data_IF_839172612882
#
_entry.id   IF_839172612882
#
_cell.length_a   1.000
_cell.length_b   1.000
_cell.length_c   1.000
_cell.angle_alpha   90.00
_cell.angle_beta   90.00
_cell.angle_gamma   90.00
#
_symmetry.space_group_name_H-M   'P 1'
#
loop_
_entity.id
_entity.type
_entity.pdbx_description
1 polymer ?
#
# COMPACT_ATOMS: atom_id res chain seq x y z
N UNK A 1 -56.47 -31.19 -38.66
CA UNK A 1 -55.69 -31.53 -37.79
C UNK A 1 -54.18 -31.32 -37.92
N UNK A 2 -53.40 -31.20 -37.23
CA UNK A 2 -51.96 -30.65 -37.13
C UNK A 2 -51.39 -29.41 -38.14
N UNK A 3 -51.30 -28.09 -37.76
CA UNK A 3 -50.34 -27.10 -38.10
C UNK A 3 -48.79 -27.78 -38.63
N UNK A 4 -48.22 -27.50 -39.53
CA UNK A 4 -46.63 -27.18 -39.10
C UNK A 4 -46.30 -25.97 -40.04
N UNK A 5 -46.27 -24.63 -39.48
CA UNK A 5 -45.63 -23.39 -39.58
C UNK A 5 -43.78 -24.03 -39.50
N UNK A 6 -42.98 -23.71 -40.08
CA UNK A 6 -41.29 -23.69 -40.32
C UNK A 6 -41.63 -22.57 -39.86
N UNK A 7 -40.53 -22.17 -38.77
CA UNK A 7 -40.26 -21.28 -38.24
C UNK A 7 -38.98 -20.87 -38.76
N UNK A 8 -38.27 -19.85 -39.50
CA UNK A 8 -37.40 -19.37 -39.95
C UNK A 8 -36.08 -19.12 -38.77
N UNK A 9 -35.12 -19.72 -38.46
CA UNK A 9 -33.96 -19.46 -37.76
C UNK A 9 -33.57 -18.64 -38.12
N UNK A 10 -33.66 -17.70 -37.21
CA UNK A 10 -32.78 -16.40 -37.04
C UNK A 10 -31.38 -16.77 -36.90
N UNK A 11 -30.35 -16.78 -37.31
CA UNK A 11 -28.77 -17.09 -36.97
C UNK A 11 -28.95 -15.07 -36.06
N UNK A 12 -28.86 -15.11 -34.83
CA UNK A 12 -28.40 -13.90 -34.59
C UNK A 12 -26.78 -13.66 -34.59
N UNK A 13 -26.63 -12.93 -35.67
CA UNK A 13 -25.07 -12.26 -35.40
C UNK A 13 -24.81 -11.44 -34.27
N UNK A 14 -24.33 -11.85 -33.22
CA UNK A 14 -24.30 -10.62 -32.21
C UNK A 14 -23.13 -9.46 -32.96
N UNK A 15 -23.39 -7.93 -32.97
CA UNK A 15 -23.99 -7.12 -33.16
C UNK A 15 -22.78 -6.33 -32.32
N UNK A 16 -21.73 -6.26 -32.45
CA UNK A 16 -20.98 -5.24 -31.28
C UNK A 16 -21.39 -4.11 -31.13
N UNK A 17 -22.00 -3.39 -29.78
CA UNK A 17 -22.02 -2.25 -29.88
C UNK A 17 -21.13 -1.79 -29.02
N UNK A 18 -20.12 -1.49 -29.93
CA UNK A 18 -18.88 -0.02 -29.75
C UNK A 18 -19.73 1.41 -29.39
N UNK A 19 -20.46 1.22 -28.23
CA UNK A 19 -20.81 2.72 -26.98
C UNK A 19 -20.44 2.40 -25.91
N UNK A 20 -19.49 3.04 -25.30
CA UNK A 20 -18.91 4.20 -24.37
C UNK A 20 -17.26 4.43 -24.16
N UNK A 21 -16.74 5.07 -24.62
CA UNK A 21 -15.39 6.10 -24.05
C UNK A 21 -15.67 6.60 -22.51
N UNK A 22 -15.81 5.57 -21.51
CA UNK A 22 -15.04 5.98 -20.30
C UNK A 22 -14.31 4.83 -19.39
N UNK A 23 -13.20 4.58 -19.21
CA UNK A 23 -12.16 6.01 -18.72
C UNK A 23 -10.89 5.23 -18.90
N UNK A 24 -10.03 6.12 -18.74
CA UNK A 24 -8.68 5.28 -18.11
C UNK A 24 -8.39 4.84 -16.26
N UNK A 25 -8.82 3.65 -16.13
CA UNK A 25 -8.89 3.74 -14.62
C UNK A 25 -7.48 3.11 -14.06
N UNK A 26 -6.58 4.00 -13.84
CA UNK A 26 -5.79 3.67 -12.40
C UNK A 26 -6.54 4.07 -11.06
N UNK A 27 -7.76 4.06 -11.03
CA UNK A 27 -8.10 4.58 -9.74
C UNK A 27 -8.64 3.65 -8.75
N UNK A 28 -8.78 3.36 -7.64
CA UNK A 28 -9.02 3.09 -6.44
C UNK A 28 -10.66 2.25 -6.82
N UNK A 29 -10.98 1.01 -7.34
CA UNK A 29 -12.21 0.55 -7.38
C UNK A 29 -12.83 0.03 -6.21
N UNK A 30 -13.86 0.50 -5.81
CA UNK A 30 -15.13 0.37 -4.36
C UNK A 30 -15.79 -0.33 -5.12
N UNK A 31 -16.13 -1.88 -4.77
CA UNK A 31 -17.27 -2.38 -4.92
C UNK A 31 -18.34 -2.00 -4.48
N UNK A 32 -19.47 -1.12 -5.10
CA UNK A 32 -20.37 -0.75 -4.07
C UNK A 32 -21.30 -1.99 -3.46
N UNK A 33 -22.18 -1.72 -2.29
CA UNK A 33 -22.83 -2.60 -1.86
C UNK A 33 -22.02 -3.71 -0.46
N UNK A 34 -21.11 -4.05 -1.42
CA UNK A 34 -19.92 -5.06 -0.73
C UNK A 34 -18.96 -4.73 0.19
N UNK A 35 -18.66 -3.32 0.35
CA UNK A 35 -17.27 -2.33 0.86
C UNK A 35 -15.90 -2.68 0.36
N UNK A 36 -16.25 -3.81 -0.59
CA UNK A 36 -14.71 -4.10 -1.11
C UNK A 36 -14.00 -3.39 -1.93
N UNK A 37 -12.12 -3.01 -1.83
CA UNK A 37 -11.59 -2.30 -2.48
C UNK A 37 -10.48 -3.17 -2.98
N UNK A 38 -10.37 -2.75 -4.69
CA UNK A 38 -9.32 -3.16 -5.50
C UNK A 38 -8.69 -2.14 -5.39
N UNK A 39 -7.46 -2.24 -6.03
CA UNK A 39 -6.55 -1.28 -6.39
C UNK A 39 -5.31 -1.78 -7.56
N UNK A 40 -6.22 -2.45 -8.62
CA UNK A 40 -5.66 -3.08 -9.75
C UNK A 40 -4.42 -2.68 -10.74
N UNK A 41 -3.49 -3.12 -11.52
CA UNK A 41 -2.66 -2.83 -11.96
C UNK A 41 -2.85 -1.91 -13.37
N UNK A 42 -2.40 -0.50 -13.60
CA UNK A 42 -2.60 0.44 -14.62
C UNK A 42 -3.22 -0.49 -16.15
N UNK A 43 -4.31 -0.29 -16.40
CA UNK A 43 -5.00 -0.37 -17.81
C UNK A 43 -5.79 -1.52 -18.06
N UNK A 44 -5.71 -1.94 -16.14
CA UNK A 44 -7.24 -2.91 -16.15
C UNK A 44 -8.29 -1.94 -16.02
N UNK A 45 -9.49 -2.81 -16.39
CA UNK A 45 -10.76 -2.57 -16.52
C UNK A 45 -11.69 -3.47 -16.44
N UNK A 46 -12.74 -3.01 -16.00
CA UNK A 46 -14.06 -3.49 -15.90
C UNK A 46 -15.07 -4.54 -16.77
N UNK A 47 -14.45 -6.06 -17.20
CA UNK A 47 -15.26 -6.35 -18.68
C UNK A 47 -16.55 -6.76 -18.75
N UNK A 48 -17.16 -7.57 -16.91
CA UNK A 48 -18.41 -7.47 -16.56
C UNK A 48 -18.79 -7.36 -15.39
N UNK A 49 -20.19 -7.14 -14.96
CA UNK A 49 -20.35 -6.86 -13.39
C UNK A 49 -21.96 -7.68 -13.83
N UNK A 50 -22.29 -8.84 -12.64
CA UNK A 50 -23.10 -8.95 -12.05
C UNK A 50 -23.96 -9.55 -10.30
N UNK A 51 -24.46 -9.71 -10.21
CA UNK A 51 -25.13 -9.30 -9.35
C UNK A 51 -24.30 -9.99 -8.10
N UNK A 52 -23.49 -10.87 -8.12
CA UNK A 52 -22.26 -11.68 -7.19
C UNK A 52 -21.15 -11.87 -7.74
N UNK A 53 -20.88 -11.32 -9.28
CA UNK A 53 -19.51 -11.34 -9.68
C UNK A 53 -19.10 -10.48 -10.63
N UNK A 54 -17.95 -10.33 -10.07
CA UNK A 54 -17.11 -8.65 -10.69
C UNK A 54 -16.18 -9.11 -11.58
N UNK A 55 -15.80 -9.20 -13.22
CA UNK A 55 -15.16 -9.78 -14.01
C UNK A 55 -13.75 -8.40 -14.21
N UNK A 56 -12.53 -8.44 -14.52
CA UNK A 56 -11.48 -7.61 -15.05
C UNK A 56 -10.62 -8.02 -15.70
N UNK A 57 -10.58 -7.33 -17.07
CA UNK A 57 -9.48 -7.72 -17.88
C UNK A 57 -8.34 -6.55 -17.92
N UNK A 58 -7.38 -7.09 -17.97
CA UNK A 58 -5.80 -6.59 -18.46
C UNK A 58 -5.98 -6.04 -19.84
N UNK A 59 -5.04 -5.08 -19.87
CA UNK A 59 -4.90 -4.30 -21.73
C UNK A 59 -4.50 -4.75 -22.52
N UNK A 60 -3.83 -6.04 -22.30
CA UNK A 60 -3.40 -7.32 -23.27
C UNK A 60 -4.04 -7.71 -23.71
N UNK A 61 -5.57 -8.44 -22.86
CA UNK A 61 -6.65 -9.20 -22.85
C UNK A 61 -6.81 -10.63 -22.59
N UNK A 62 -5.16 -11.10 -22.74
CA UNK A 62 -4.86 -12.18 -21.96
C UNK A 62 -4.71 -12.28 -20.60
N UNK A 63 -4.94 -11.72 -19.63
CA UNK A 63 -4.99 -11.49 -18.17
C UNK A 63 -6.76 -11.10 -17.77
N UNK A 64 -7.07 -12.04 -16.83
CA UNK A 64 -8.37 -11.26 -15.77
C UNK A 64 -8.53 -11.55 -14.03
N UNK A 65 -9.14 -10.87 -13.76
CA UNK A 65 -9.00 -10.85 -12.29
C UNK A 65 -11.07 -11.09 -12.24
N UNK A 66 -11.33 -12.56 -11.35
CA UNK A 66 -12.82 -12.16 -10.99
C UNK A 66 -13.25 -12.62 -9.91
N UNK A 67 -13.90 -11.94 -9.42
CA UNK A 67 -14.35 -11.32 -7.87
C UNK A 67 -15.47 -12.62 -8.00
N UNK A 68 -16.03 -13.49 -6.89
CA UNK A 68 -17.68 -14.47 -7.04
C UNK A 68 -17.60 -14.57 -5.70
N UNK A 69 -18.60 -13.36 -4.77
CA UNK A 69 -19.42 -13.89 -3.66
C UNK A 69 -20.63 -15.22 -3.72
N UNK A 70 -20.81 -16.10 -2.91
CA UNK A 70 -21.75 -17.04 -2.88
C UNK A 70 -22.47 -16.48 -1.04
N UNK A 71 -23.32 -17.30 -1.25
CA UNK A 71 -24.13 -17.44 0.17
C UNK A 71 -23.09 -18.04 1.07
N UNK A 72 -22.65 -17.05 2.66
CA UNK A 72 -22.11 -17.65 3.76
C UNK A 72 -22.62 -19.10 4.50
N UNK A 73 -23.68 -19.73 4.26
CA UNK A 73 -24.42 -20.95 4.26
C UNK A 73 -23.79 -21.86 3.14
N UNK A 74 -23.33 -21.38 2.35
CA UNK A 74 -22.90 -22.29 1.52
C UNK A 74 -21.57 -23.32 1.28
N UNK A 75 -20.55 -23.27 1.93
CA UNK A 75 -19.20 -23.51 2.35
C UNK A 75 -19.90 -23.99 3.85
N UNK A 76 -18.68 -24.88 4.21
CA UNK A 76 -18.51 -24.88 6.08
C UNK A 76 -17.17 -24.55 6.59
N UNK A 77 -16.18 -24.33 5.31
CA UNK A 77 -14.67 -23.66 5.82
C UNK A 77 -13.70 -23.12 4.35
N UNK A 78 -12.89 -22.56 4.49
CA UNK A 78 -12.22 -21.72 3.24
C UNK A 78 -11.56 -23.13 2.09
N UNK A 79 -11.11 -24.00 2.67
CA UNK A 79 -11.00 -25.30 1.83
C UNK A 79 -12.01 -25.67 1.13
N UNK A 80 -13.39 -25.83 1.92
CA UNK A 80 -15.06 -26.20 1.24
C UNK A 80 -14.86 -25.32 0.24
N UNK A 81 -14.52 -24.14 -0.05
CA UNK A 81 -14.92 -23.10 -0.58
C UNK A 81 -14.12 -23.66 -1.93
N UNK A 82 -12.69 -23.74 -1.73
CA UNK A 82 -11.46 -23.87 -2.52
C UNK A 82 -11.85 -25.44 -3.46
N UNK A 83 -12.05 -26.19 -2.42
CA UNK A 83 -12.28 -27.81 -3.26
C UNK A 83 -14.10 -27.81 -3.93
N UNK A 84 -14.63 -26.67 -3.75
CA UNK A 84 -16.05 -26.82 -4.12
C UNK A 84 -15.86 -26.11 -5.60
N UNK A 85 -14.80 -24.75 -5.91
CA UNK A 85 -14.53 -23.83 -6.59
C UNK A 85 -13.94 -24.36 -7.98
N UNK A 86 -12.76 -25.29 -7.37
CA UNK A 86 -12.09 -26.18 -8.81
C UNK A 86 -12.42 -27.25 -8.82
N UNK A 87 -13.70 -28.00 -8.45
CA UNK A 87 -14.47 -28.96 -8.74
C UNK A 87 -15.50 -28.43 -9.62
N UNK A 88 -16.14 -26.78 -9.60
CA UNK A 88 -16.78 -26.36 -10.12
C UNK A 88 -16.43 -25.94 -11.84
N UNK A 89 -15.15 -25.71 -11.74
CA UNK A 89 -14.40 -25.22 -12.92
C UNK A 89 -13.28 -26.06 -13.48
N UNK A 90 -13.20 -27.53 -13.29
CA UNK A 90 -12.61 -27.97 -13.49
C UNK A 90 -10.94 -28.03 -13.43
N UNK A 91 -10.68 -27.33 -12.23
CA UNK A 91 -9.11 -27.41 -12.41
C UNK A 91 -8.39 -28.29 -11.91
N UNK A 92 -6.79 -28.58 -12.02
CA UNK A 92 -6.23 -28.93 -11.45
C UNK A 92 -5.64 -28.00 -10.76
N UNK A 93 -5.92 -27.35 -9.38
CA UNK A 93 -4.96 -27.37 -8.05
C UNK A 93 -4.55 -27.33 -6.99
N UNK A 94 -3.62 -26.60 -6.03
CA UNK A 94 -2.96 -26.68 -4.91
C UNK A 94 -2.67 -25.26 -4.41
N UNK A 95 -3.00 -25.50 -2.85
CA UNK A 95 -3.00 -24.28 -2.28
C UNK A 95 -3.45 -24.62 -0.75
N UNK A 96 -3.00 -23.91 -0.05
CA UNK A 96 -2.62 -23.83 1.72
C UNK A 96 -3.37 -22.61 2.43
N UNK A 97 -3.68 -23.20 3.63
CA UNK A 97 -4.56 -22.91 4.38
C UNK A 97 -3.93 -21.59 5.50
N UNK A 98 -4.43 -20.46 5.54
CA UNK A 98 -3.00 -19.26 5.65
C UNK A 98 -4.49 -18.47 6.82
N UNK A 99 -4.47 -17.92 7.99
CA UNK A 99 -4.96 -16.72 8.16
C UNK A 99 -4.88 -15.06 7.48
N UNK A 100 -6.26 -14.72 7.20
CA UNK A 100 -5.99 -13.73 6.75
C UNK A 100 -7.11 -12.54 7.25
N UNK A 101 -6.61 -12.29 8.53
CA UNK A 101 -7.48 -11.01 9.48
C UNK A 101 -7.85 -11.50 10.53
N UNK A 102 -7.95 -12.54 10.89
CA UNK A 102 -8.90 -13.44 11.88
C UNK A 102 -9.61 -14.12 11.11
N UNK A 103 -9.62 -14.58 9.66
CA UNK A 103 -10.36 -15.22 8.79
C UNK A 103 -9.64 -16.61 7.89
N UNK A 104 -9.99 -17.59 7.61
CA UNK A 104 -9.82 -19.10 7.20
C UNK A 104 -9.70 -18.54 5.76
N UNK A 105 -8.73 -18.51 5.20
CA UNK A 105 -8.50 -18.30 3.52
C UNK A 105 -7.94 -19.54 3.39
N UNK A 106 -7.91 -20.18 1.61
CA UNK A 106 -6.86 -20.54 0.96
C UNK A 106 -6.30 -19.78 -0.35
N UNK A 107 -5.11 -19.81 -0.28
CA UNK A 107 -4.03 -19.28 -1.43
C UNK A 107 -3.59 -20.63 -2.30
N UNK A 108 -3.94 -20.69 -3.47
CA UNK A 108 -3.56 -21.39 -4.53
C UNK A 108 -3.17 -21.17 -5.85
N UNK A 109 -2.64 -21.66 -6.38
CA UNK A 109 -2.54 -21.83 -7.66
C UNK A 109 -3.32 -22.82 -8.74
N UNK A 110 -3.66 -22.45 -9.63
CA UNK A 110 -4.85 -23.19 -10.31
C UNK A 110 -4.24 -22.87 -11.96
N UNK A 111 -4.84 -24.47 -12.64
CA UNK A 111 -4.99 -24.30 -14.25
C UNK A 111 -6.37 -24.88 -14.78
N UNK A 112 -6.69 -24.57 -15.72
CA UNK A 112 -8.20 -25.02 -16.09
C UNK A 112 -8.07 -24.29 -17.46
N UNK A 113 -8.82 -25.41 -18.25
CA UNK A 113 -9.58 -25.23 -19.67
C UNK A 113 -11.19 -24.31 -19.37
N UNK A 114 -11.39 -23.21 -19.75
CA UNK A 114 -12.58 -22.51 -19.95
C UNK A 114 -12.58 -22.29 -21.77
N UNK A 115 -13.81 -22.13 -22.30
CA UNK A 115 -14.15 -21.50 -23.58
C UNK A 115 -12.95 -22.82 -24.71
N UNK A 116 -12.33 -23.68 -24.28
CA UNK A 116 -11.42 -24.18 -25.12
C UNK A 116 -10.05 -23.45 -25.34
N UNK A 117 -9.75 -22.75 -24.29
CA UNK A 117 -8.54 -22.06 -24.15
C UNK A 117 -8.20 -22.35 -22.65
N UNK A 118 -6.54 -22.60 -22.67
CA UNK A 118 -6.06 -22.81 -21.27
C UNK A 118 -5.57 -22.03 -20.35
N UNK A 119 -5.76 -21.30 -19.16
CA UNK A 119 -5.77 -20.48 -18.48
C UNK A 119 -4.68 -21.02 -16.98
N UNK A 120 -3.88 -20.30 -16.63
CA UNK A 120 -2.97 -20.22 -15.36
C UNK A 120 -3.04 -19.57 -14.47
N UNK A 121 -3.01 -19.50 -12.99
CA UNK A 121 -3.09 -18.25 -12.38
C UNK A 121 -3.16 -18.67 -10.76
N UNK A 122 -3.39 -17.62 -9.51
CA UNK A 122 -3.82 -17.72 -8.75
C UNK A 122 -4.91 -17.92 -8.11
N UNK A 123 -6.00 -18.15 -6.65
CA UNK A 123 -6.93 -18.31 -6.75
C UNK A 123 -6.65 -17.57 -4.78
N UNK A 124 -7.48 -17.06 -4.65
CA UNK A 124 -7.75 -16.72 -3.04
C UNK A 124 -9.40 -16.99 -2.48
N UNK A 125 -9.45 -17.86 -1.70
CA UNK A 125 -10.31 -18.54 -1.17
C UNK A 125 -11.09 -18.07 -0.02
N UNK A 126 -12.26 -17.60 0.55
CA UNK A 126 -12.32 -17.10 2.02
C UNK A 126 -13.56 -17.76 2.60
N UNK A 127 -13.75 -18.13 3.60
CA UNK A 127 -15.24 -18.58 4.26
C UNK A 127 -15.35 -17.29 4.98
N UNK A 128 -16.36 -17.01 5.39
CA UNK A 128 -17.22 -15.38 5.93
C UNK A 128 -18.70 -16.04 6.38
N UNK A 129 -18.63 -15.61 7.48
CA UNK A 129 -20.50 -15.61 8.06
C UNK A 129 -21.45 -15.36 7.43
N UNK A 130 -21.12 -14.23 6.62
CA UNK A 130 -22.02 -13.57 5.84
C UNK A 130 -22.35 -14.17 3.93
N UNK A 131 -21.02 -14.46 3.86
CA UNK A 131 -20.80 -14.61 2.30
C UNK A 131 -19.23 -15.54 2.48
N UNK A 132 -19.30 -16.34 1.34
CA UNK A 132 -18.18 -16.71 1.10
C UNK A 132 -17.74 -15.82 -0.19
N UNK A 133 -16.47 -15.86 0.17
CA UNK A 133 -15.48 -15.08 -0.76
C UNK A 133 -14.69 -16.03 -1.97
N UNK A 134 -14.66 -16.25 -3.75
CA UNK A 134 -13.80 -16.43 -4.27
C UNK A 134 -12.72 -15.18 -4.99
N UNK A 135 -11.59 -15.06 -5.01
CA UNK A 135 -11.22 -14.54 -6.53
C UNK A 135 -9.74 -14.92 -6.90
N UNK A 136 -10.20 -15.33 -8.50
CA UNK A 136 -9.11 -15.47 -9.17
C UNK A 136 -8.90 -14.54 -10.12
N UNK A 137 -7.62 -14.40 -10.17
CA UNK A 137 -6.43 -13.72 -11.08
C UNK A 137 -5.87 -14.83 -11.87
N UNK A 138 -5.66 -15.05 -12.72
CA UNK A 138 -5.43 -15.63 -13.92
C UNK A 138 -4.76 -15.14 -15.38
N UNK A 139 -4.18 -15.69 -16.26
CA UNK A 139 -3.83 -15.74 -17.72
C UNK A 139 -4.02 -16.78 -18.21
N UNK A 140 -4.06 -16.75 -19.68
CA UNK A 140 -3.81 -17.21 -20.44
C UNK A 140 -2.58 -18.35 -20.39
N UNK A 141 -1.90 -19.76 -20.48
CA UNK A 141 -1.21 -20.33 -20.01
C UNK A 141 -0.01 -20.02 -20.94
N UNK A 142 0.09 -19.46 -21.96
CA UNK A 142 0.58 -18.80 -23.24
C UNK A 142 1.49 -17.25 -22.30
N UNK A 143 0.90 -16.63 -22.05
CA UNK A 143 1.03 -15.59 -21.06
C UNK A 143 1.56 -15.10 -19.33
N UNK A 144 1.39 -16.88 -19.01
CA UNK A 144 1.48 -16.57 -17.82
C UNK A 144 2.71 -16.53 -17.15
N UNK A 145 3.89 -16.59 -17.70
CA UNK A 145 5.32 -15.87 -17.25
C UNK A 145 5.31 -14.59 -17.32
N UNK A 146 4.95 -14.58 -18.23
CA UNK A 146 5.13 -12.63 -18.46
C UNK A 146 4.16 -11.76 -17.53
N UNK A 147 3.01 -12.33 -17.19
CA UNK A 147 1.69 -11.38 -17.07
C UNK A 147 1.52 -11.95 -15.60
N UNK A 148 2.63 -12.86 -14.54
CA UNK A 148 2.67 -13.55 -13.30
C UNK A 148 2.59 -12.55 -12.29
N UNK A 149 3.40 -11.48 -12.44
CA UNK A 149 3.45 -10.27 -11.36
C UNK A 149 2.40 -8.96 -11.69
N UNK A 150 1.40 -9.13 -12.41
CA UNK A 150 0.03 -8.33 -12.79
C UNK A 150 -0.84 -8.89 -12.06
N UNK A 151 -1.33 -10.34 -12.16
CA UNK A 151 -2.00 -11.36 -11.94
C UNK A 151 -1.77 -11.14 -10.32
N UNK A 152 -0.40 -11.06 -9.80
CA UNK A 152 -0.29 -11.74 -7.94
C UNK A 152 -0.54 -9.83 -7.85
N UNK A 153 -0.10 -9.04 -8.14
CA UNK A 153 -0.47 -7.33 -8.00
C UNK A 153 -1.67 -7.33 -7.81
N UNK A 154 -2.41 -7.56 -8.92
CA UNK A 154 -3.67 -7.26 -9.29
C UNK A 154 -4.80 -8.20 -7.95
N UNK A 155 -4.56 -9.35 -7.65
CA UNK A 155 -4.92 -9.93 -5.85
C UNK A 155 -4.54 -10.00 -5.22
N UNK A 156 -3.25 -9.19 -4.80
CA UNK A 156 -2.71 -8.72 -3.76
C UNK A 156 -3.55 -7.23 -3.23
N UNK A 157 -3.63 -6.56 -4.64
CA UNK A 157 -4.42 -5.48 -3.97
C UNK A 157 -5.93 -5.34 -3.19
N UNK A 158 -6.53 -6.27 -3.68
CA UNK A 158 -7.71 -6.68 -3.11
C UNK A 158 -7.78 -6.62 -1.50
N UNK A 159 -8.84 -6.05 -1.16
CA UNK A 159 -9.30 -5.41 0.65
C UNK A 159 -10.46 -5.83 1.08
N UNK A 160 -10.51 -6.39 1.68
CA UNK A 160 -12.46 -7.12 2.13
C UNK A 160 -13.09 -5.99 2.89
N UNK A 161 -12.81 -4.49 3.26
CA UNK A 161 -12.54 -3.47 3.30
C UNK A 161 -11.95 -2.16 3.24
N UNK A 162 -12.74 -1.12 3.48
CA UNK A 162 -11.47 -0.02 3.40
C UNK A 162 -10.06 0.25 5.03
N UNK A 163 -10.81 -0.39 5.77
CA UNK A 163 -9.95 -0.28 7.31
C UNK A 163 -9.08 -1.58 6.67
N UNK A 164 -8.77 -2.10 6.16
CA UNK A 164 -7.36 -3.51 5.52
C UNK A 164 -6.99 -2.79 4.19
N UNK A 165 -7.19 -1.91 3.94
CA UNK A 165 -6.28 -0.88 2.95
C UNK A 165 -4.83 -0.53 3.60
N UNK A 166 -4.92 -0.27 5.10
CA UNK A 166 -3.57 -0.31 5.66
C UNK A 166 -3.01 -1.63 6.18
N UNK A 167 -3.37 -2.66 5.52
CA UNK A 167 -2.65 -3.65 5.78
C UNK A 167 -2.18 -4.26 4.95
N UNK A 168 -1.09 -5.37 4.72
CA UNK A 168 -1.00 -5.89 3.54
C UNK A 168 -1.85 -6.80 2.66
N UNK A 169 -1.95 -7.13 0.93
CA UNK A 169 -2.33 -7.45 0.46
C UNK A 169 -2.58 -8.99 1.02
N UNK A 170 -3.96 -10.10 0.78
CA UNK A 170 -3.39 -11.53 0.58
C UNK A 170 -2.54 -11.88 0.25
N UNK A 171 -1.97 -11.86 -0.88
CA UNK A 171 -0.37 -12.34 -1.18
C UNK A 171 0.49 -12.43 -0.27
N UNK A 172 0.82 -11.37 0.09
CA UNK A 172 1.86 -10.83 1.04
C UNK A 172 2.02 -11.15 2.18
N UNK A 173 0.23 -11.62 2.91
CA UNK A 173 0.10 -12.08 3.86
C UNK A 173 0.25 -13.69 4.09
N UNK A 174 -0.28 -14.31 3.21
CA UNK A 174 -0.04 -15.31 2.84
C UNK A 174 2.17 -15.61 3.02
N UNK A 175 2.42 -15.20 1.75
CA UNK A 175 4.11 -15.18 1.77
C UNK A 175 4.68 -15.06 3.32
N UNK A 176 4.53 -14.07 3.76
CA UNK A 176 4.98 -14.04 5.40
C UNK A 176 4.31 -15.59 6.25
N UNK A 177 3.57 -16.09 6.31
CA UNK A 177 2.81 -16.74 6.83
C UNK A 177 3.99 -18.43 5.95
N UNK A 178 4.23 -18.34 5.38
CA UNK A 178 4.73 -19.37 4.30
C UNK A 178 5.61 -19.82 4.39
N UNK A 179 7.03 -18.84 5.28
CA UNK A 179 7.51 -18.90 5.96
C UNK A 179 7.84 -19.62 6.96
N UNK A 180 6.72 -19.63 7.64
CA UNK A 180 6.63 -20.44 9.09
C UNK A 180 6.45 -19.30 9.62
N UNK A 181 7.63 -19.22 11.40
CA UNK A 181 7.68 -19.13 12.40
C UNK A 181 7.83 -17.68 12.41
N UNK A 182 7.98 -16.80 12.89
CA UNK A 182 8.61 -15.37 12.78
C UNK A 182 10.07 -15.36 13.65
N UNK A 183 10.82 -14.84 12.38
CA UNK A 183 12.07 -14.77 12.54
C UNK A 183 12.44 -13.53 13.26
N UNK A 184 12.34 -13.48 14.54
CA UNK A 184 12.66 -12.07 15.27
C UNK A 184 14.11 -11.89 15.59
N UNK A 185 14.66 -11.29 15.11
CA UNK A 185 15.89 -10.61 14.93
C UNK A 185 15.69 -9.12 15.96
N UNK A 186 16.67 -8.92 16.84
CA UNK A 186 17.33 -7.97 17.56
C UNK A 186 17.78 -7.06 16.85
N UNK A 187 17.10 -5.65 16.64
CA UNK A 187 17.84 -4.46 16.60
C UNK A 187 17.72 -3.40 17.32
N UNK A 188 18.66 -2.25 17.26
CA UNK A 188 18.49 -1.36 17.84
C UNK A 188 18.99 0.08 16.81
N UNK A 189 17.82 1.10 16.83
CA UNK A 189 18.21 2.35 16.24
C UNK A 189 17.97 3.52 17.19
N UNK A 190 19.31 4.67 16.66
CA UNK A 190 19.37 5.55 17.48
C UNK A 190 17.62 6.52 17.32
N UNK A 191 17.53 6.99 18.40
CA UNK A 191 16.61 8.25 17.67
C UNK A 191 16.70 9.12 19.28
N UNK A 192 16.81 10.64 19.00
CA UNK A 192 16.91 11.47 20.22
C UNK A 192 18.02 11.39 21.04
N UNK A 193 19.17 10.66 20.27
CA UNK A 193 20.06 10.55 21.06
C UNK A 193 20.45 9.44 21.92
N UNK A 194 19.34 8.53 22.49
CA UNK A 194 19.37 7.14 22.69
C UNK A 194 18.55 5.79 22.31
N UNK A 195 19.21 4.76 22.56
CA UNK A 195 19.24 3.39 21.65
C UNK A 195 17.69 3.32 22.04
N UNK A 196 16.56 2.88 20.97
CA UNK A 196 15.41 2.12 21.27
C UNK A 196 16.02 0.76 20.42
N UNK A 197 16.07 -0.36 21.35
CA UNK A 197 15.87 -1.45 21.25
C UNK A 197 14.54 -2.16 20.80
N UNK A 198 14.67 -2.82 19.48
CA UNK A 198 13.20 -3.86 19.15
C UNK A 198 13.94 -4.88 18.27
N UNK A 199 12.42 -5.88 18.51
CA UNK A 199 12.39 -6.75 17.41
C UNK A 199 11.88 -6.69 15.97
N UNK A 200 12.79 -6.94 15.12
CA UNK A 200 11.75 -6.67 13.69
C UNK A 200 11.64 -8.60 13.13
N UNK A 201 10.92 -8.94 12.45
CA UNK A 201 11.18 -10.23 11.73
C UNK A 201 10.99 -10.08 10.65
N UNK A 202 12.31 -11.24 10.24
CA UNK A 202 13.21 -11.40 8.98
C UNK A 202 12.11 -11.33 7.65
N UNK A 203 11.21 -12.40 8.18
CA UNK A 203 10.28 -12.74 7.36
C UNK A 203 9.51 -11.79 6.56
N UNK A 204 9.10 -10.81 7.59
CA UNK A 204 8.31 -9.18 7.33
C UNK A 204 9.11 -8.45 6.60
N UNK A 205 10.02 -8.58 6.55
CA UNK A 205 11.34 -7.75 5.94
C UNK A 205 11.73 -8.56 4.44
N UNK A 206 11.55 -10.01 4.28
CA UNK A 206 11.55 -10.51 3.30
C UNK A 206 10.44 -10.19 2.45
N UNK A 207 9.36 -10.69 2.83
CA UNK A 207 7.49 -10.45 2.43
C UNK A 207 7.59 -9.39 1.97
N UNK A 208 8.06 -8.06 2.31
CA UNK A 208 7.78 -6.47 1.72
C UNK A 208 8.79 -6.36 0.50
N UNK A 209 9.91 -6.99 0.55
CA UNK A 209 10.96 -6.96 -0.42
C UNK A 209 10.41 -7.34 -1.76
N UNK A 210 9.79 -8.54 -1.29
CA UNK A 210 9.39 -8.87 -2.37
C UNK A 210 7.92 -8.55 -3.28
N UNK A 211 7.34 -7.76 -2.59
CA UNK A 211 5.95 -7.05 -2.86
C UNK A 211 6.71 -5.95 -3.66
N UNK A 212 7.59 -5.25 -2.75
CA UNK A 212 8.57 -3.96 -4.23
C UNK A 212 9.09 -4.61 -5.41
N UNK A 213 9.77 -5.59 -5.37
CA UNK A 213 10.04 -5.94 -6.67
C UNK A 213 9.50 -6.28 -7.39
N UNK A 214 8.18 -7.08 -7.40
CA UNK A 214 6.79 -7.28 -8.05
C UNK A 214 6.01 -6.11 -8.53
N UNK A 215 6.28 -4.79 -7.92
CA UNK A 215 5.40 -3.76 -8.04
C UNK A 215 6.77 -2.96 -9.03
N UNK A 216 7.97 -2.57 -8.97
CA UNK A 216 8.69 -2.78 -9.87
C UNK A 216 9.19 -3.07 -11.14
N UNK A 217 9.32 -4.56 -11.39
CA UNK A 217 8.44 -5.16 -12.13
C UNK A 217 7.42 -4.56 -13.42
N UNK A 218 6.25 -4.35 -12.45
CA UNK A 218 5.42 -4.14 -13.14
C UNK A 218 5.56 -2.32 -13.69
N UNK A 219 6.04 -1.29 -12.92
CA UNK A 219 6.15 -0.12 -12.77
C UNK A 219 7.35 0.09 -14.45
N UNK A 220 8.25 -0.98 -14.61
CA UNK A 220 8.97 -1.16 -15.48
C UNK A 220 8.80 -1.14 -17.07
N UNK A 221 7.68 -1.64 -17.27
CA UNK A 221 7.15 -1.13 -18.44
C UNK A 221 6.17 0.05 -19.00
N UNK A 222 6.31 0.78 -18.10
CA UNK A 222 5.80 1.96 -18.36
C UNK A 222 6.78 2.71 -18.38
N UNK A 223 6.32 4.26 -19.55
CA UNK A 223 7.41 5.59 -19.51
C UNK A 223 7.31 6.34 -18.43
N UNK A 224 7.88 6.69 -17.93
CA UNK A 224 8.04 7.93 -16.59
C UNK A 224 7.65 9.07 -16.98
N UNK A 225 7.16 9.27 -18.57
CA UNK A 225 6.94 11.12 -19.26
C UNK A 225 5.70 10.61 -19.84
N UNK A 226 4.77 9.84 -19.25
CA UNK A 226 3.52 9.22 -20.12
C UNK A 226 2.48 9.18 -18.76
N UNK A 227 0.76 9.71 -19.24
CA UNK A 227 0.22 9.74 -18.69
C UNK A 227 -0.03 8.48 -17.76
N UNK A 228 0.21 7.38 -18.68
CA UNK A 228 -0.23 5.87 -17.64
C UNK A 228 0.77 5.48 -16.83
N UNK A 229 2.07 6.02 -17.03
CA UNK A 229 3.45 5.86 -15.98
C UNK A 229 3.38 6.64 -15.08
N UNK A 230 2.88 7.93 -14.72
CA UNK A 230 2.39 8.76 -13.28
C UNK A 230 1.51 7.92 -12.75
N UNK A 231 0.70 7.13 -13.48
CA UNK A 231 -0.68 6.89 -12.48
C UNK A 231 0.23 5.35 -12.31
N UNK A 232 0.93 4.58 -12.79
CA UNK A 232 1.65 3.09 -12.34
C UNK A 232 2.69 3.77 -11.25
N UNK A 233 2.99 5.00 -11.25
CA UNK A 233 4.11 5.50 -10.23
C UNK A 233 3.55 5.55 -9.17
N UNK A 234 2.17 6.35 -9.03
CA UNK A 234 1.12 6.78 -8.27
C UNK A 234 0.85 4.81 -7.45
N UNK A 235 0.53 4.10 -8.12
CA UNK A 235 0.27 3.06 -7.60
C UNK A 235 1.27 2.48 -6.85
N UNK A 236 2.65 2.17 -7.74
CA UNK A 236 3.85 1.59 -7.13
C UNK A 236 3.83 1.67 -5.39
N UNK A 237 4.08 3.20 -5.03
CA UNK A 237 4.03 3.78 -3.68
C UNK A 237 2.92 3.63 -3.13
N UNK A 238 1.54 3.89 -3.50
CA UNK A 238 0.48 3.11 -2.74
C UNK A 238 0.47 1.87 -1.83
N UNK A 239 0.95 1.01 -2.76
CA UNK A 239 0.80 -0.59 -2.50
C UNK A 239 2.01 -0.52 -1.57
N UNK A 240 3.05 -0.70 -1.63
CA UNK A 240 4.00 -0.21 -0.96
C UNK A 240 4.29 0.22 0.61
N UNK A 241 3.37 1.22 0.82
CA UNK A 241 3.18 2.13 1.38
C UNK A 241 1.78 1.28 2.35
N UNK A 242 0.70 0.69 1.59
CA UNK A 242 -0.28 -0.10 2.14
C UNK A 242 0.36 -1.57 2.57
N UNK A 243 1.48 -2.08 1.94
CA UNK A 243 2.41 -3.37 2.71
C UNK A 243 2.65 -2.78 4.07
N UNK A 244 3.69 -1.49 4.02
CA UNK A 244 4.63 -1.24 4.97
C UNK A 244 3.67 -0.30 6.68
N UNK A 245 2.41 -0.51 6.11
CA UNK A 245 1.87 0.83 7.21
C UNK A 245 1.69 0.16 8.59
N UNK A 246 0.96 -1.09 8.51
CA UNK A 246 0.34 -1.95 9.52
C UNK A 246 1.84 -2.55 10.25
N UNK A 247 2.62 -2.87 9.59
CA UNK A 247 3.94 -3.34 9.72
C UNK A 247 5.16 -2.94 10.76
N UNK A 248 5.10 -1.37 10.40
CA UNK A 248 5.43 -0.45 11.80
C UNK A 248 4.65 0.29 12.58
N UNK A 249 3.72 -0.78 13.15
CA UNK A 249 2.86 -0.22 13.85
C UNK A 249 4.02 0.29 15.54
N UNK A 250 4.32 -1.13 15.73
CA UNK A 250 5.10 -1.42 16.89
C UNK A 250 6.41 -0.39 16.71
N UNK A 251 7.27 0.08 15.86
CA UNK A 251 8.34 0.97 16.07
C UNK A 251 7.75 2.29 15.95
N UNK A 252 6.54 2.48 15.09
CA UNK A 252 5.71 3.68 15.41
C UNK A 252 5.45 3.97 16.89
N UNK A 253 5.19 2.82 17.61
CA UNK A 253 4.76 3.09 19.22
C UNK A 253 5.97 3.39 19.88
N UNK A 254 7.11 2.81 19.56
CA UNK A 254 8.29 2.62 20.35
C UNK A 254 8.65 4.07 19.95
N UNK A 255 8.78 4.43 19.11
CA UNK A 255 9.32 6.12 18.64
C UNK A 255 8.38 6.90 19.42
N UNK A 256 6.92 6.56 19.70
CA UNK A 256 5.87 7.34 19.73
C UNK A 256 6.08 7.67 21.62
N UNK A 257 6.70 6.68 22.22
CA UNK A 257 7.11 6.15 23.89
C UNK A 257 8.12 7.37 24.01
N UNK A 258 9.34 7.43 22.99
CA UNK A 258 10.65 7.91 23.18
C UNK A 258 10.24 9.83 23.14
N UNK A 259 9.48 10.14 21.96
CA UNK A 259 8.81 11.09 21.46
C UNK A 259 8.64 11.99 22.84
N UNK A 260 7.63 11.24 23.49
CA UNK A 260 7.04 11.88 24.50
C UNK A 260 7.68 11.98 26.10
N UNK A 261 8.68 10.57 25.80
CA UNK A 261 9.57 11.04 27.20
C UNK A 261 10.80 12.42 27.67
N UNK A 262 11.06 12.55 26.52
CA UNK A 262 12.16 13.84 26.02
C UNK A 262 11.27 15.25 26.38
N UNK A 263 10.22 14.90 26.30
CA UNK A 263 8.99 16.26 26.36
C UNK A 263 8.66 16.15 27.76
N UNK A 264 8.94 15.19 28.32
CA UNK A 264 8.56 14.92 30.38
C UNK A 264 10.05 15.23 30.92
N UNK A 265 11.65 14.88 30.46
CA UNK A 265 12.46 14.99 30.98
C UNK A 265 13.44 16.35 31.07
N UNK A 266 12.84 16.96 29.47
CA UNK A 266 13.22 18.31 29.54
C UNK A 266 12.42 19.05 30.80
N UNK A 267 11.69 18.90 31.23
CA UNK A 267 11.05 19.72 32.80
C UNK A 267 11.80 19.05 33.85
N UNK A 268 12.93 17.97 33.96
CA UNK A 268 12.90 17.80 35.48
C UNK A 268 14.54 18.50 35.68
N UNK A 269 15.16 19.10 34.70
CA UNK A 269 16.35 20.27 34.90
C UNK A 269 15.97 20.89 35.06
N UNK A 270 14.84 21.69 34.68
CA UNK A 270 15.00 23.48 35.11
C UNK A 270 14.82 23.56 36.64
N UNK A 271 15.18 22.64 37.70
CA UNK A 271 14.73 22.34 39.35
C UNK A 271 15.65 22.46 40.19
N UNK A 272 16.72 22.85 40.52
CA UNK A 272 17.82 23.24 41.59
C UNK A 272 18.81 24.22 41.39
N UNK A 273 17.95 25.44 41.58
CA UNK A 273 18.73 26.91 41.90
C UNK A 273 18.48 27.36 43.44
N UNK A 274 19.09 28.11 43.69
CA UNK A 274 18.02 28.29 45.14
C UNK A 274 18.00 29.63 45.44
N UNK A 275 17.28 29.70 46.39
CA UNK A 275 17.30 31.16 47.57
C UNK A 275 16.20 32.78 46.85
N UNK A 276 15.80 33.05 47.77
CA UNK A 276 14.83 34.13 48.05
C UNK A 276 14.21 35.46 47.63
N UNK A 277 13.21 35.57 47.67
CA UNK A 277 12.69 36.91 48.17
C UNK A 277 11.46 37.52 46.55
N UNK A 278 10.13 37.19 46.85
CA UNK A 278 9.18 38.21 46.93
C UNK A 278 8.87 39.17 45.56
N UNK A 279 7.97 39.04 44.45
CA UNK A 279 7.10 39.87 44.55
C UNK A 279 7.04 40.84 42.87
N UNK A 280 6.33 40.30 42.21
CA UNK A 280 5.87 41.06 41.04
C UNK A 280 6.79 42.12 40.00
N UNK A 281 6.56 41.10 38.88
CA UNK A 281 5.82 42.18 37.59
C UNK A 281 6.28 40.59 37.03
N UNK A 282 5.31 40.83 35.29
CA UNK A 282 5.16 39.73 34.14
C UNK A 282 6.51 39.27 33.41
N UNK A 283 6.70 38.40 33.37
CA UNK A 283 6.70 38.30 32.06
C UNK A 283 7.34 36.27 32.02
N UNK A 284 7.11 35.97 30.74
CA UNK A 284 7.75 34.45 30.82
C UNK A 284 7.04 33.21 31.89
N UNK A 285 5.88 33.34 31.30
CA UNK A 285 5.57 31.59 31.29
C UNK A 285 6.39 31.06 30.43
N UNK A 286 6.61 30.22 31.58
CA UNK A 286 7.27 28.83 30.81
C UNK A 286 6.67 27.86 30.16
N UNK A 287 5.77 28.30 29.23
CA UNK A 287 4.60 27.10 28.76
C UNK A 287 4.84 25.87 28.50
N UNK A 288 4.07 25.29 28.73
CA UNK A 288 3.98 23.76 29.21
C UNK A 288 3.63 23.26 27.98
N UNK A 289 4.29 23.03 26.31
CA UNK A 289 4.00 22.50 24.97
C UNK A 289 2.86 20.91 25.74
N UNK A 290 1.81 21.44 24.79
CA UNK A 290 0.79 21.07 24.78
C UNK A 290 0.66 19.67 23.91
N UNK A 291 -0.25 18.60 23.81
CA UNK A 291 -0.05 17.29 22.92
C UNK A 291 -0.14 17.89 21.10
N UNK A 292 -0.39 18.61 21.61
CA UNK A 292 -0.91 19.69 20.17
C UNK A 292 0.66 20.49 18.93
N UNK A 293 1.48 20.80 20.34
CA UNK A 293 2.60 21.27 19.74
C UNK A 293 3.68 20.09 19.78
N UNK A 294 3.38 19.14 20.86
CA UNK A 294 4.27 17.90 20.83
C UNK A 294 4.25 17.21 19.30
N UNK A 295 3.01 17.54 18.85
CA UNK A 295 2.43 16.98 17.24
C UNK A 295 3.06 17.89 16.17
N UNK A 296 3.46 19.16 16.49
CA UNK A 296 4.16 20.15 15.89
C UNK A 296 5.73 19.93 15.49
N UNK A 297 6.11 19.48 16.41
CA UNK A 297 7.54 19.41 16.27
C UNK A 297 8.11 17.82 15.81
N UNK A 298 7.22 16.78 16.22
CA UNK A 298 7.71 15.63 15.75
C UNK A 298 7.69 15.50 14.05
N UNK A 299 7.38 16.28 13.33
CA UNK A 299 7.91 16.25 11.74
C UNK A 299 9.45 16.50 11.82
N UNK A 300 9.75 17.67 13.04
CA UNK A 300 11.19 17.82 12.46
C UNK A 300 12.33 16.88 13.29
N UNK A 301 12.01 15.84 14.73
CA UNK A 301 12.53 15.07 15.09
C UNK A 301 13.07 13.85 14.04
N UNK A 302 11.15 13.56 13.72
CA UNK A 302 11.63 12.04 12.87
C UNK A 302 12.35 12.96 11.66
N UNK A 303 12.24 13.60 10.85
CA UNK A 303 13.36 14.37 9.92
C UNK A 303 14.59 14.21 10.05
N UNK A 304 15.08 14.58 11.30
CA UNK A 304 16.77 14.70 11.68
C UNK A 304 16.75 13.03 12.19
N UNK A 305 16.04 11.66 12.40
CA UNK A 305 15.96 10.43 12.63
C UNK A 305 15.98 10.30 11.11
N UNK A 306 15.75 10.31 10.26
CA UNK A 306 15.54 9.62 8.92
C UNK A 306 17.09 10.13 8.23
N UNK A 307 17.22 11.47 8.22
CA UNK A 307 18.25 11.89 7.83
C UNK A 307 19.72 11.25 8.19
N UNK A 308 19.54 10.89 9.42
CA UNK A 308 21.18 9.90 9.54
C UNK A 308 21.34 8.40 9.16
N UNK A 309 20.29 7.74 8.16
CA UNK A 309 20.34 6.63 7.71
C UNK A 309 21.24 6.80 6.69
N UNK A 310 21.89 5.52 6.68
CA UNK A 310 22.84 5.41 5.64
C UNK A 310 22.64 5.63 4.00
N UNK A 311 23.12 5.87 3.02
CA UNK A 311 22.43 5.90 1.53
C UNK A 311 22.98 4.51 1.26
N UNK A 312 21.95 2.87 0.71
CA UNK A 312 22.13 2.21 0.03
C UNK A 312 20.97 1.77 -0.54
N UNK A 313 21.61 1.60 -1.64
CA UNK A 313 20.22 0.84 -2.37
C UNK A 313 20.67 -0.86 -3.15
N UNK A 314 19.38 -1.33 -3.06
CA UNK A 314 19.62 -2.61 -3.75
C UNK A 314 19.72 -2.90 -5.30
N UNK A 315 19.76 -4.46 -5.14
CA UNK A 315 19.53 -4.17 -6.44
C UNK A 315 18.26 -5.15 -7.31
N UNK A 316 17.94 -4.58 -8.01
CA UNK A 316 16.52 -4.72 -8.54
C UNK A 316 15.59 -3.26 -8.75
N UNK A 317 14.32 -2.75 -7.86
CA UNK A 317 13.78 -1.55 -7.45
C UNK A 317 14.72 -0.59 -6.96
N UNK A 318 16.42 -0.99 -6.49
CA UNK A 318 17.21 0.14 -5.86
C UNK A 318 16.18 0.68 -4.33
N UNK A 319 14.92 0.22 -4.10
CA UNK A 319 14.44 0.61 -3.07
C UNK A 319 14.58 -0.60 -1.98
N UNK A 320 14.72 0.15 -0.92
CA UNK A 320 14.75 -0.81 0.79
C UNK A 320 13.54 -1.04 1.10
N UNK A 321 12.76 -1.98 1.72
CA UNK A 321 11.30 -1.80 2.51
C UNK A 321 11.10 -0.91 3.69
N UNK A 322 10.48 0.07 3.83
CA UNK A 322 10.06 1.12 5.25
C UNK A 322 10.50 0.31 6.61
N UNK A 323 9.99 -1.08 6.30
CA UNK A 323 10.41 -2.39 8.00
C UNK A 323 11.89 -2.30 8.20
N UNK A 324 12.51 -2.67 6.94
CA UNK A 324 13.98 -3.22 6.41
C UNK A 324 14.80 -1.17 7.04
N UNK A 325 13.94 -0.60 6.19
CA UNK A 325 14.89 0.95 6.61
C UNK A 325 14.86 1.02 8.21
N UNK A 326 13.95 1.50 8.57
CA UNK A 326 13.78 1.57 9.91
C UNK A 326 14.61 0.41 10.88
N UNK A 327 14.56 -0.58 10.80
CA UNK A 327 14.70 -1.47 11.23
C UNK A 327 16.87 -1.78 11.19
N UNK A 328 16.97 -0.93 10.11
CA UNK A 328 19.00 -1.17 9.61
C UNK A 328 19.64 0.03 9.91
N UNK A 329 18.43 1.34 9.51
CA UNK A 329 18.87 2.56 9.37
C UNK A 329 19.72 2.64 8.17
N UNK A 330 19.39 1.90 7.17
CA UNK A 330 20.25 2.47 5.57
C UNK A 330 19.01 2.40 4.60
N UNK A 331 18.97 3.33 3.74
CA UNK A 331 18.02 3.30 2.97
C UNK A 331 18.54 4.56 1.45
N UNK A 332 17.68 4.29 0.36
CA UNK A 332 17.58 5.12 -0.49
C UNK A 332 17.04 6.49 -0.59
N UNK A 333 16.64 7.28 -1.04
CA UNK A 333 15.78 7.99 -1.19
C UNK A 333 14.25 8.13 -1.03
N UNK A 334 13.51 6.80 -1.61
CA UNK A 334 12.41 6.31 -1.93
C UNK A 334 12.46 5.80 -0.44
N UNK A 335 13.17 4.81 0.22
CA UNK A 335 12.55 4.35 1.73
C UNK A 335 12.80 5.28 2.43
N UNK A 336 13.64 6.34 2.27
CA UNK A 336 13.55 6.72 3.39
C UNK A 336 12.03 8.00 3.77
N UNK A 337 11.69 8.84 2.51
CA UNK A 337 10.61 9.45 2.31
C UNK A 337 9.42 8.45 2.45
N UNK A 338 9.19 7.49 1.93
CA UNK A 338 7.87 6.46 2.47
C UNK A 338 8.04 6.21 4.37
N UNK A 339 9.32 5.33 4.64
CA UNK A 339 9.17 5.39 6.46
C UNK A 339 8.78 6.93 6.67
N UNK A 340 9.33 7.86 6.46
CA UNK A 340 8.76 9.15 7.31
C UNK A 340 7.47 9.58 6.78
N UNK A 341 7.14 9.32 5.49
CA UNK A 341 5.80 9.68 5.77
C UNK A 341 4.98 8.37 6.73
N UNK A 342 4.93 7.56 6.40
CA UNK A 342 4.07 5.96 7.31
C UNK A 342 4.33 6.43 8.18
N UNK A 343 5.35 6.81 9.13
CA UNK A 343 5.72 7.56 10.93
C UNK A 343 4.92 8.79 11.01
N UNK A 344 4.85 9.50 10.06
CA UNK A 344 3.63 11.08 10.26
C UNK A 344 2.24 10.44 10.18
N UNK A 345 1.67 9.73 9.49
CA UNK A 345 0.32 9.41 9.00
C UNK A 345 0.11 8.82 10.57
N UNK A 346 0.93 7.77 11.09
CA UNK A 346 0.67 7.03 12.50
C UNK A 346 0.92 8.21 13.83
N UNK A 347 1.25 9.34 13.16
CA UNK A 347 0.47 10.65 14.08
C UNK A 347 -0.10 11.33 14.16
N UNK A 348 -1.03 11.25 12.89
CA UNK A 348 -1.79 11.84 12.71
C UNK A 348 -1.22 13.33 11.95
N UNK A 349 -0.12 13.12 11.39
CA UNK A 349 0.10 14.64 10.59
C UNK A 349 -0.12 14.10 8.95
N UNK A 350 -0.46 14.64 8.46
CA UNK A 350 -0.92 14.91 6.59
C UNK A 350 0.49 14.51 5.85
N UNK A 351 1.08 14.04 5.03
CA UNK A 351 2.00 13.80 3.79
C UNK A 351 1.79 13.31 3.10
N UNK A 352 2.24 13.62 1.78
CA UNK A 352 2.20 12.86 0.57
C UNK A 352 3.86 12.86 0.01
N UNK A 353 4.24 11.61 -0.63
CA UNK A 353 5.75 11.76 -1.53
C UNK A 353 5.75 12.42 -2.79
N UNK A 354 6.34 12.95 -2.95
CA UNK A 354 7.32 13.68 -3.75
C UNK A 354 8.11 13.35 -4.56
N UNK A 355 8.40 12.87 -6.30
CA UNK A 355 9.13 12.53 -6.70
C UNK A 355 9.46 12.40 -8.08
N UNK A 356 10.64 12.78 -8.50
CA UNK A 356 10.77 13.26 -10.09
C UNK A 356 12.04 12.43 -10.54
N UNK A 357 11.08 11.99 -12.07
CA UNK A 357 12.19 11.19 -13.05
C UNK A 357 13.11 12.37 -13.31
N UNK A 358 13.11 13.62 -13.15
CA UNK A 358 14.05 14.39 -13.70
C UNK A 358 14.97 14.64 -12.81
N UNK A 359 15.08 14.78 -11.24
CA UNK A 359 15.44 14.59 -10.28
C UNK A 359 16.70 13.46 -10.27
N UNK A 360 15.66 11.92 -10.62
CA UNK A 360 16.28 11.19 -10.11
C UNK A 360 16.18 10.91 -8.52
N UNK A 361 15.09 11.37 -7.96
CA UNK A 361 15.33 11.96 -6.58
C UNK A 361 13.61 11.95 -5.99
N UNK A 362 13.58 11.40 -4.77
CA UNK A 362 12.47 11.17 -3.49
C UNK A 362 12.20 12.25 -2.34
N UNK A 363 11.50 13.08 -2.04
CA UNK A 363 11.53 13.61 -0.59
C UNK A 363 9.65 13.43 -0.32
N UNK A 364 9.65 13.82 1.13
CA UNK A 364 8.00 14.08 1.14
C UNK A 364 7.83 15.44 1.43
N UNK A 365 6.58 15.69 1.32
CA UNK A 365 5.82 16.82 1.31
C UNK A 365 4.84 16.70 2.89
N UNK A 366 5.07 17.75 3.94
CA UNK A 366 4.67 17.66 5.22
C UNK A 366 3.09 18.56 5.74
N UNK A 367 2.17 18.57 6.12
CA UNK A 367 1.41 19.46 6.45
C UNK A 367 1.52 19.84 7.67
N UNK A 368 2.75 21.13 8.16
CA UNK A 368 3.01 21.17 9.23
C UNK A 368 3.44 23.11 8.70
N UNK A 369 3.36 23.50 10.17
CA UNK A 369 3.57 24.92 10.17
C UNK A 369 5.20 25.65 10.42
N UNK A 370 5.00 26.69 9.26
CA UNK A 370 7.12 26.82 9.16
C UNK A 370 7.34 27.20 7.61
N UNK A 371 8.51 27.79 7.61
CA UNK A 371 8.65 28.74 6.49
C UNK A 371 9.47 27.38 5.33
N UNK A 372 9.72 28.15 4.02
CA UNK A 372 10.60 27.82 3.10
C UNK A 372 9.90 27.46 2.26
N UNK A 373 10.04 26.40 1.29
CA UNK A 373 9.37 25.25 0.51
C UNK A 373 8.21 25.01 0.47
N UNK A 374 7.20 25.04 -0.05
CA UNK A 374 5.88 24.45 -0.07
C UNK A 374 6.16 23.99 -1.61
N UNK A 375 4.75 23.01 -1.79
CA UNK A 375 4.07 22.37 -2.56
C UNK A 375 2.58 22.17 -2.69
N UNK A 376 2.13 22.42 -3.80
CA UNK A 376 0.38 22.22 -3.59
C UNK A 376 0.15 20.44 -3.55
N UNK A 377 -0.88 20.03 -2.30
CA UNK A 377 -1.33 18.67 -2.20
C UNK A 377 -3.06 19.16 -2.10
N UNK A 378 -3.41 18.70 -3.21
CA UNK A 378 -4.88 19.11 -2.92
C UNK A 378 -5.43 20.77 -3.04
N UNK A 379 -4.98 21.74 -3.40
CA UNK A 379 -5.48 23.09 -2.64
C UNK A 379 -4.35 23.34 -1.65
N UNK A 380 -3.48 22.57 -0.72
CA UNK A 380 -3.26 22.70 0.25
C UNK A 380 -1.84 22.71 0.46
N UNK A 381 -0.88 24.28 1.02
CA UNK A 381 0.63 24.42 0.61
C UNK A 381 1.18 23.63 1.77
N UNK A 382 2.34 22.05 1.41
CA UNK A 382 2.66 21.12 2.34
C UNK A 382 4.07 21.80 2.38
N UNK A 383 5.13 21.80 3.50
CA UNK A 383 6.41 22.18 3.73
C UNK A 383 7.02 20.64 3.04
N UNK A 384 7.87 21.41 2.26
CA UNK A 384 8.93 20.16 1.66
C UNK A 384 10.18 19.27 2.73
N UNK A 385 10.70 18.04 2.15
CA UNK A 385 11.20 17.42 3.34
C UNK A 385 11.91 16.39 2.69
N UNK A 386 13.43 16.84 2.97
CA UNK A 386 14.55 16.61 1.97
C UNK A 386 15.54 15.12 3.57
N UNK A 387 15.07 13.69 2.69
CA UNK A 387 15.52 13.08 3.55
C UNK A 387 16.63 12.38 3.73
N UNK A 388 17.33 13.05 2.32
CA UNK A 388 18.83 12.39 1.98
C UNK A 388 20.23 13.52 2.41
N UNK A 389 20.13 14.67 2.79
CA UNK A 389 20.92 15.70 3.20
C UNK A 389 19.73 16.33 4.65
N UNK A 390 20.98 16.48 5.46
CA UNK A 390 21.16 17.08 6.78
C UNK A 390 19.98 18.73 6.54
N UNK A 391 19.09 18.99 6.01
CA UNK A 391 18.37 20.16 6.47
C UNK A 391 16.95 20.34 7.05
N UNK A 392 16.58 21.43 7.33
CA UNK A 392 15.48 21.72 8.07
C UNK A 392 13.93 21.89 7.03
N UNK A 393 12.98 21.30 7.74
CA UNK A 393 12.06 21.38 6.88
C UNK A 393 11.79 22.86 6.30
N UNK A 394 11.16 22.58 4.73
CA UNK A 394 11.46 23.68 3.74
C UNK A 394 12.14 23.94 3.45
N UNK A 395 13.57 23.28 3.12
CA UNK A 395 15.11 23.40 2.37
C UNK A 395 14.89 22.42 1.50
N UNK A 396 15.25 22.69 -0.14
CA UNK A 396 15.53 21.99 -1.02
C UNK A 396 17.01 22.85 -1.93
N UNK A 397 17.33 21.94 -2.55
CA UNK A 397 18.16 22.18 -3.68
C UNK A 397 17.87 23.12 -4.20
N UNK A 398 18.25 24.21 -4.82
CA UNK A 398 17.79 25.44 -5.88
C UNK A 398 17.98 24.84 -6.83
N UNK A 399 18.54 23.97 -7.51
CA UNK A 399 18.57 23.39 -8.96
C UNK A 399 17.17 21.91 -8.69
N UNK A 400 16.59 21.89 -7.67
CA UNK A 400 15.68 20.79 -7.49
C UNK A 400 14.14 21.51 -7.05
N UNK A 401 14.71 22.93 -7.01
CA UNK A 401 13.42 23.68 -6.30
C UNK A 401 12.66 23.78 -7.43
N UNK A 402 11.93 23.56 -8.61
CA UNK A 402 11.10 23.61 -9.40
C UNK A 402 9.78 22.59 -9.57
N UNK A 403 8.71 23.34 -9.00
CA UNK A 403 7.94 22.13 -8.34
C UNK A 403 7.10 21.38 -9.93
N UNK A 404 7.42 21.46 -11.14
CA UNK A 404 6.44 21.41 -12.17
C UNK A 404 6.84 20.06 -12.93
N UNK A 405 8.74 19.80 -11.70
CA UNK A 405 8.93 18.08 -12.36
C UNK A 405 8.89 17.36 -10.92
N UNK A 406 8.08 17.94 -9.81
CA UNK A 406 7.54 16.79 -9.13
C UNK A 406 6.31 16.41 -9.03
N UNK A 407 5.85 14.74 -9.27
CA UNK A 407 4.85 13.95 -9.08
C UNK A 407 4.73 14.19 -7.74
N UNK A 408 3.63 14.44 -7.06
CA UNK A 408 2.82 14.79 -5.92
C UNK A 408 1.78 13.54 -5.74
N UNK A 409 2.28 12.54 -4.64
CA UNK A 409 1.27 10.89 -4.35
C UNK A 409 0.79 11.04 -3.44
N UNK A 410 -0.33 11.55 -2.56
CA UNK A 410 -1.04 11.13 -1.44
C UNK A 410 -0.91 9.88 -1.33
N UNK A 411 -0.34 9.38 -0.03
CA UNK A 411 -0.57 8.07 -0.09
C UNK A 411 -1.66 7.31 0.92
N UNK A 412 -2.77 8.38 1.13
CA UNK A 412 -3.77 8.10 2.17
C UNK A 412 -4.92 8.85 1.73
N UNK A 413 -5.65 8.28 0.84
CA UNK A 413 -6.94 8.84 0.22
C UNK A 413 -7.69 8.70 1.87
N UNK A 414 -8.18 10.01 2.13
CA UNK A 414 -8.97 10.31 3.55
C UNK A 414 -10.38 9.67 3.65
N UNK A 415 -10.97 10.03 2.27
CA UNK A 415 -12.63 10.05 2.37
C UNK A 415 -12.57 9.77 0.80
N UNK A 416 -13.36 8.61 0.80
CA UNK A 416 -14.46 8.41 -0.06
C UNK A 416 -16.17 8.50 0.16
N UNK A 417 -16.10 8.48 1.90
CA UNK A 417 -17.39 8.39 2.09
C UNK A 417 -18.37 8.92 2.91
N UNK A 418 -18.34 10.20 2.60
CA UNK A 418 -19.15 11.55 2.40
C UNK A 418 -20.55 11.24 1.64
#
# INVERSE_FOLDING_TARGET
MRNKCRFFRYSAVIMLIFLSAVSSVAEVVYIEDTGFVLEPPVGWTILDVSESRWTFQDFTGEAFMQIKMYPGDKYDSAGAVFNGVTAEINAEAEGDIYDLYGREAVFGFLEFNSGGYDYSGYGLFIDGDDFDLTILSFSSTEASELLRDYVLSALDSFALSPVLMLNPGPVSSYYLQSFGEPQRQQTATVFEDQAVDWLVDANAVETSQLVIEREAAILSDFRPDSDEGIEAWKRYYRIIYRDNYSRLDYPAALLKERLSEVSSSSRGSAGNAGDTDAADDDSWFSARLTPRELAADTPHRLLSWVQKFNYRRTGGSDLISPLAAAAFQDGDCDSRALLYIILLNHYGVDSAIMVSAVYSHAMAAVDTAGQGARIDVGGKGFLVAETTDEVGLGMIASDMADPAKWVVIPLMEKEPWN
#
